data_IF_529749125789
#
_entry.id   IF_529749125789
#
_cell.length_a   1.000
_cell.length_b   1.000
_cell.length_c   1.000
_cell.angle_alpha   90.00
_cell.angle_beta   90.00
_cell.angle_gamma   90.00
#
_symmetry.space_group_name_H-M   'P 1'
#
loop_
_entity.id
_entity.type
_entity.pdbx_description
1 polymer ?
#
# COMPACT_ATOMS: atom_id res chain seq x y z
N UNK A 1 4.19 4.73 1.51
CA UNK A 1 4.89 4.63 0.04
C UNK A 1 4.32 3.95 -1.42
N UNK A 2 3.04 3.65 -1.24
CA UNK A 2 2.14 3.05 -2.03
C UNK A 2 1.47 4.40 -2.97
N UNK A 3 0.94 5.31 -1.77
CA UNK A 3 0.88 7.01 -2.69
C UNK A 3 1.82 7.20 -3.90
N UNK A 4 3.23 7.48 -3.21
CA UNK A 4 4.49 7.69 -4.36
C UNK A 4 4.62 7.04 -5.12
N UNK A 5 4.25 5.66 -5.36
CA UNK A 5 4.58 4.25 -6.50
C UNK A 5 3.13 4.96 -7.28
N UNK A 6 1.91 5.37 -6.63
CA UNK A 6 0.92 5.22 -7.50
C UNK A 6 1.13 6.77 -8.22
N UNK A 7 1.36 7.56 -8.00
CA UNK A 7 1.96 8.85 -8.35
C UNK A 7 3.07 8.76 -9.64
N UNK A 8 4.12 7.80 -9.36
CA UNK A 8 5.12 7.30 -10.09
C UNK A 8 4.55 6.74 -11.34
N UNK A 9 3.73 5.89 -11.25
CA UNK A 9 3.02 5.35 -12.47
C UNK A 9 2.43 6.28 -12.57
N UNK A 10 1.68 7.34 -13.07
CA UNK A 10 1.14 8.53 -13.91
C UNK A 10 -0.45 8.50 -13.16
N UNK A 11 -1.01 7.95 -12.41
CA UNK A 11 -2.35 7.78 -11.94
C UNK A 11 -2.62 8.58 -10.94
N UNK A 12 -4.19 8.98 -11.60
CA UNK A 12 -4.11 10.81 -10.69
C UNK A 12 -4.34 10.47 -9.22
N UNK A 13 -3.79 12.00 -8.39
CA UNK A 13 -3.69 11.94 -7.16
C UNK A 13 -5.21 11.69 -6.45
N UNK A 14 -5.70 11.10 -5.71
CA UNK A 14 -6.25 10.06 -4.61
C UNK A 14 -6.41 11.52 -3.55
N UNK A 15 -7.70 11.19 -3.07
CA UNK A 15 -8.23 12.17 -1.76
C UNK A 15 -7.41 11.22 -0.33
N UNK A 16 -6.81 11.39 0.71
CA UNK A 16 -6.08 10.47 1.31
C UNK A 16 -7.29 10.14 2.85
N UNK A 17 -7.44 9.31 3.47
CA UNK A 17 -8.16 9.05 4.36
C UNK A 17 -9.48 9.72 4.62
N UNK A 18 -10.12 9.28 3.83
CA UNK A 18 -11.80 9.75 2.96
C UNK A 18 -12.45 9.07 4.21
N UNK A 19 -13.30 9.77 4.94
CA UNK A 19 -14.07 9.27 5.82
C UNK A 19 -15.72 9.22 5.22
N UNK A 20 -15.95 7.95 5.68
CA UNK A 20 -17.61 7.78 5.19
C UNK A 20 -18.57 7.19 6.02
N UNK A 21 -19.51 8.34 6.59
CA UNK A 21 -21.02 7.92 7.69
C UNK A 21 -21.57 6.84 7.39
N UNK A 22 -21.56 5.99 8.13
CA UNK A 22 -21.93 4.58 8.19
C UNK A 22 -23.77 4.67 9.01
N UNK A 23 -24.26 3.53 8.12
CA UNK A 23 -25.86 4.08 8.67
C UNK A 23 -26.25 3.91 10.28
N UNK A 24 -25.66 3.07 10.92
CA UNK A 24 -25.28 3.19 12.33
C UNK A 24 -24.85 4.24 13.04
N UNK A 25 -24.50 5.06 12.43
CA UNK A 25 -23.91 6.39 12.80
C UNK A 25 -22.53 6.83 13.34
N UNK A 26 -21.73 5.60 13.06
CA UNK A 26 -20.45 5.85 12.93
C UNK A 26 -19.85 5.64 11.48
N UNK A 27 -18.70 5.67 11.53
CA UNK A 27 -17.49 6.15 10.18
C UNK A 27 -16.72 4.60 10.05
N UNK A 28 -16.74 4.27 8.78
CA UNK A 28 -15.33 3.66 7.82
C UNK A 28 -14.79 5.02 7.26
N UNK A 29 -13.18 4.24 7.18
CA UNK A 29 -12.39 5.52 6.54
C UNK A 29 -11.65 4.84 5.75
N UNK A 30 -11.92 5.16 4.46
CA UNK A 30 -10.66 4.67 3.20
C UNK A 30 -9.12 4.91 3.46
N UNK A 31 -8.20 4.30 3.06
CA UNK A 31 -6.81 5.31 2.91
C UNK A 31 -6.55 6.06 1.56
N UNK A 32 -7.01 5.55 0.42
CA UNK A 32 -7.49 6.72 -0.80
C UNK A 32 -8.83 6.58 -1.49
N UNK A 33 -9.28 8.06 -2.40
CA UNK A 33 -10.33 7.90 -2.51
C UNK A 33 -9.78 8.66 -4.05
N UNK A 34 -10.33 7.71 -5.27
CA UNK A 34 -10.33 8.83 -6.47
C UNK A 34 -12.32 9.01 -6.42
N UNK A 35 -11.94 9.79 -6.26
CA UNK A 35 -13.66 10.26 -6.18
C UNK A 35 -14.52 10.42 -7.69
N UNK A 36 -13.76 11.09 -8.75
CA UNK A 36 -14.42 11.08 -9.95
C UNK A 36 -14.95 9.58 -10.38
N UNK A 37 -13.61 8.59 -10.24
CA UNK A 37 -13.27 6.93 -10.39
C UNK A 37 -14.46 6.33 -9.66
N UNK A 38 -15.04 6.63 -8.55
CA UNK A 38 -15.73 6.21 -7.43
C UNK A 38 -14.84 4.82 -7.18
N UNK A 39 -13.83 5.32 -6.53
CA UNK A 39 -12.42 3.89 -6.70
C UNK A 39 -12.11 4.36 -5.08
N UNK A 40 -12.19 3.38 -4.02
CA UNK A 40 -11.35 3.46 -3.00
C UNK A 40 -10.06 2.53 -2.89
N UNK A 41 -9.24 2.97 -2.38
CA UNK A 41 -8.07 1.99 -1.96
C UNK A 41 -7.90 2.08 -0.98
N UNK A 42 -7.36 0.64 -0.61
CA UNK A 42 -6.81 0.10 0.82
C UNK A 42 -5.06 -0.52 0.74
N UNK A 43 -4.33 0.45 1.38
CA UNK A 43 -3.06 -0.07 2.01
C UNK A 43 -3.34 -1.35 2.61
N UNK A 44 -3.16 -2.75 2.58
CA UNK A 44 -3.29 -3.39 3.62
C UNK A 44 -1.50 -3.84 3.96
N UNK A 45 -1.28 -3.56 5.16
CA UNK A 45 0.32 -3.44 5.80
C UNK A 45 0.45 -5.01 5.61
N UNK A 46 1.88 -5.56 5.44
CA UNK A 46 2.20 -6.83 5.36
C UNK A 46 2.29 -7.66 7.04
N UNK A 47 1.19 -7.06 7.97
CA UNK A 47 0.65 -7.77 9.36
C UNK A 47 -0.36 -7.91 9.39
N UNK A 48 -1.32 -8.70 8.78
CA UNK A 48 -3.03 -8.83 9.62
C UNK A 48 -3.02 -10.13 9.70
N UNK A 49 -2.18 -11.05 10.01
CA UNK A 49 -1.98 -12.56 9.85
C UNK A 49 -1.12 -13.80 10.85
N UNK A 50 -0.29 -12.72 11.34
CA UNK A 50 0.39 -12.94 12.38
C UNK A 50 -0.08 -13.41 13.90
N UNK A 51 -1.37 -13.61 13.72
CA UNK A 51 -1.87 -13.86 15.58
C UNK A 51 -2.22 -12.58 16.63
N UNK A 52 -1.55 -11.71 16.28
CA UNK A 52 -1.67 -10.73 17.06
C UNK A 52 -2.89 -9.95 17.11
N UNK A 53 -3.96 -9.77 15.77
CA UNK A 53 -5.15 -9.17 16.07
C UNK A 53 -6.26 -10.21 15.77
N UNK A 54 -6.10 -11.60 16.75
CA UNK A 54 -7.01 -12.92 16.72
C UNK A 54 -6.68 -13.47 15.71
N UNK A 55 -7.82 -14.64 15.62
CA UNK A 55 -8.02 -15.60 14.58
C UNK A 55 -8.10 -14.72 13.40
N UNK A 56 -7.18 -15.58 12.63
CA UNK A 56 -7.05 -14.75 11.33
C UNK A 56 -8.67 -14.26 10.49
N UNK A 57 -9.62 -15.39 10.44
CA UNK A 57 -11.02 -15.87 10.47
C UNK A 57 -11.72 -14.30 10.93
N UNK A 58 -11.33 -13.70 12.29
CA UNK A 58 -12.07 -12.67 12.42
C UNK A 58 -11.71 -11.50 12.04
N UNK A 59 -10.50 -11.18 11.62
CA UNK A 59 -9.61 -10.36 11.15
C UNK A 59 -10.12 -10.00 9.63
N UNK A 60 -10.59 -11.29 8.74
CA UNK A 60 -10.84 -11.74 7.62
C UNK A 60 -12.76 -10.94 7.25
N UNK A 61 -13.45 -11.29 8.21
CA UNK A 61 -14.82 -11.10 8.15
C UNK A 61 -14.94 -9.48 8.83
N UNK A 62 -14.45 -8.97 9.80
CA UNK A 62 -14.03 -7.74 9.99
C UNK A 62 -13.79 -6.72 8.51
N UNK A 63 -12.79 -6.76 7.83
CA UNK A 63 -12.24 -6.47 6.74
C UNK A 63 -13.37 -6.31 5.50
N UNK A 64 -14.10 -7.56 5.39
CA UNK A 64 -15.08 -7.81 4.58
C UNK A 64 -15.95 -7.20 4.63
N UNK A 65 -16.48 -7.06 5.83
CA UNK A 65 -17.60 -6.27 6.39
C UNK A 65 -17.23 -5.12 6.18
N UNK A 66 -16.50 -4.41 6.29
CA UNK A 66 -16.31 -3.26 6.45
C UNK A 66 -16.32 -2.78 4.74
N UNK A 67 -15.29 -3.45 4.03
CA UNK A 67 -15.40 -3.46 2.28
C UNK A 67 -17.25 -3.23 2.15
N UNK A 68 -17.59 -4.42 2.24
CA UNK A 68 -19.38 -3.60 1.95
C UNK A 68 -20.04 -2.77 2.71
N UNK A 69 -19.55 -2.08 3.42
CA UNK A 69 -20.57 -0.95 3.41
C UNK A 69 -19.48 0.07 3.02
N UNK A 70 -18.27 0.01 2.83
CA UNK A 70 -17.45 1.13 2.05
C UNK A 70 -17.94 1.10 0.55
N UNK A 71 -18.74 -0.26 -0.28
CA UNK A 71 -19.53 -0.20 -1.41
C UNK A 71 -20.73 0.20 -1.72
N UNK A 72 -20.99 1.03 -0.54
CA UNK A 72 -22.66 1.51 -0.28
C UNK A 72 -22.05 3.19 -0.77
N UNK A 73 -20.54 3.34 -0.60
CA UNK A 73 -20.38 4.73 -0.99
C UNK A 73 -19.53 4.74 -2.19
N UNK A 74 -18.74 3.35 -2.71
CA UNK A 74 -18.20 3.42 -3.87
C UNK A 74 -18.67 2.67 -4.64
N UNK A 75 -18.27 2.95 -6.15
CA UNK A 75 -17.96 1.47 -6.69
C UNK A 75 -17.56 0.72 -6.30
N UNK A 76 -16.42 0.31 -6.24
CA UNK A 76 -15.31 -0.17 -5.84
C UNK A 76 -14.46 -0.28 -4.75
N UNK A 77 -13.99 -1.23 -4.43
CA UNK A 77 -12.69 -1.12 -2.95
C UNK A 77 -11.76 -1.92 -3.39
N UNK A 78 -10.45 -1.79 -4.01
CA UNK A 78 -9.48 -2.57 -4.30
C UNK A 78 -8.15 -2.39 -3.34
N UNK A 79 -7.34 -3.48 -3.05
CA UNK A 79 -6.62 -4.10 -1.98
C UNK A 79 -5.27 -4.09 -2.63
N UNK A 80 -4.31 -3.64 -1.90
CA UNK A 80 -2.28 -3.67 -2.20
C UNK A 80 -2.20 -4.21 -1.03
N UNK A 81 -0.85 -4.63 -1.09
CA UNK A 81 0.41 -5.06 -0.12
C UNK A 81 1.30 -4.45 -0.30
N UNK A 82 2.57 -4.65 0.25
CA UNK A 82 3.50 -4.05 0.12
C UNK A 82 4.52 -5.08 -1.22
N UNK A 83 3.90 -6.29 -1.58
CA UNK A 83 4.53 -7.41 -2.58
C UNK A 83 3.74 -6.53 -3.44
N UNK A 84 2.56 -5.70 -3.73
CA UNK A 84 2.04 -5.21 -5.08
C UNK A 84 2.86 -4.00 -5.67
N UNK A 85 3.11 -3.05 -4.24
CA UNK A 85 3.44 -1.90 -4.78
C UNK A 85 5.11 -1.66 -4.92
N UNK A 86 5.87 -2.67 -4.18
CA UNK A 86 7.21 -2.26 -4.41
C UNK A 86 7.76 -2.72 -6.14
N UNK A 87 7.50 -4.11 -6.30
CA UNK A 87 7.48 -4.26 -8.11
C UNK A 87 6.77 -3.13 -8.83
N UNK A 88 5.69 -2.55 -8.55
CA UNK A 88 5.15 -1.06 -8.82
C UNK A 88 3.66 -2.13 -10.19
N UNK A 89 4.84 -2.91 -10.76
CA UNK A 89 3.67 -3.68 -12.17
C UNK A 89 2.30 -4.45 -11.52
N UNK A 90 2.16 -4.77 -10.49
CA UNK A 90 1.06 -5.86 -10.11
C UNK A 90 -0.03 -4.59 -9.08
N UNK A 91 0.58 -3.46 -8.79
CA UNK A 91 -0.14 -2.09 -8.08
C UNK A 91 -0.89 -1.67 -9.31
N UNK A 92 -0.14 -1.35 -10.70
CA UNK A 92 -0.38 -1.30 -11.96
C UNK A 92 -1.67 -1.39 -12.14
N UNK A 93 -1.87 -3.02 -12.50
CA UNK A 93 -2.51 -4.08 -12.85
C UNK A 93 -3.84 -4.22 -11.58
N UNK A 94 -3.72 -3.77 -10.68
CA UNK A 94 -4.86 -3.69 -9.84
C UNK A 94 -6.05 -2.21 -9.93
N UNK A 95 -4.69 -1.02 -10.30
CA UNK A 95 -5.77 0.28 -10.48
C UNK A 95 -6.44 0.23 -11.69
N UNK A 96 -5.73 -0.48 -12.75
CA UNK A 96 -6.44 -0.65 -14.56
C UNK A 96 -7.70 -1.50 -14.36
N UNK A 97 -7.45 -3.00 -13.05
CA UNK A 97 -8.42 -3.56 -13.29
C UNK A 97 -9.97 -2.72 -12.45
N UNK A 98 -9.36 -1.65 -11.66
CA UNK A 98 -10.72 -0.65 -11.32
C UNK A 98 -11.08 0.11 -12.06
N UNK A 99 -10.69 0.60 -12.91
CA UNK A 99 -11.10 1.50 -13.97
C UNK A 99 -10.44 2.58 -14.08
N UNK A 100 -9.26 2.99 -13.44
CA UNK A 100 -8.23 4.00 -12.80
C UNK A 100 -7.52 3.84 -14.30
N UNK A 101 -6.71 5.22 -14.62
CA UNK A 101 -5.92 5.06 -15.93
C UNK A 101 -5.46 6.24 -15.70
N UNK A 102 -3.63 6.05 -15.71
CA UNK A 102 -2.65 6.96 -16.28
C UNK A 102 -2.66 8.09 -16.51
N UNK A 103 -3.14 9.54 -16.04
CA UNK A 103 -3.09 10.25 -16.42
C UNK A 103 -1.66 11.19 -16.84
N UNK A 104 -0.36 11.00 -16.27
CA UNK A 104 0.97 11.70 -16.81
C UNK A 104 2.00 10.70 -17.38
N UNK A 105 2.72 10.26 -17.47
CA UNK A 105 4.26 9.56 -18.17
C UNK A 105 4.21 9.26 -17.04
N UNK A 106 5.18 7.43 -16.60
CA UNK A 106 5.19 7.30 -15.80
C UNK A 106 7.11 7.63 -15.25
N UNK A 107 7.26 7.51 -14.28
CA UNK A 107 8.54 8.19 -13.48
C UNK A 107 9.64 6.45 -13.27
N UNK A 108 10.16 6.43 -14.42
CA UNK A 108 10.51 5.11 -14.33
C UNK A 108 12.12 4.67 -13.44
N UNK A 109 12.02 5.92 -13.59
CA UNK A 109 13.66 6.29 -12.68
C UNK A 109 13.68 6.48 -11.20
N UNK A 110 12.35 7.15 -10.44
CA UNK A 110 11.70 6.46 -9.38
C UNK A 110 11.40 5.61 -8.76
N UNK A 111 10.81 4.84 -9.55
CA UNK A 111 10.10 3.17 -9.62
C UNK A 111 11.51 2.14 -9.84
N UNK A 112 12.55 2.20 -10.51
CA UNK A 112 13.73 1.64 -10.25
C UNK A 112 14.47 1.95 -9.15
N UNK A 113 14.46 3.23 -8.72
CA UNK A 113 15.40 3.47 -7.38
C UNK A 113 15.14 3.22 -6.33
N UNK A 114 13.54 2.87 -6.35
CA UNK A 114 12.87 2.91 -5.23
C UNK A 114 12.79 1.20 -5.00
N UNK A 115 12.82 0.52 -5.87
CA UNK A 115 13.05 -0.85 -6.39
C UNK A 115 14.37 -1.46 -5.90
N UNK A 116 15.49 -1.20 -6.22
CA UNK A 116 17.16 -1.22 -6.00
C UNK A 116 17.15 -0.81 -4.06
N UNK A 117 16.91 0.28 -3.67
CA UNK A 117 16.40 0.52 -2.24
C UNK A 117 15.89 -0.39 -1.73
N UNK A 118 14.91 -1.24 -1.71
CA UNK A 118 14.18 -1.80 -0.94
C UNK A 118 14.66 -3.35 -1.20
N UNK A 119 15.05 -3.60 -1.67
CA UNK A 119 15.82 -5.38 -2.86
C UNK A 119 17.67 -4.90 -1.92
N UNK A 120 18.26 -4.03 -2.06
CA UNK A 120 19.08 -4.18 -1.35
C UNK A 120 19.92 -4.98 -0.08
N UNK A 121 20.23 -5.99 -0.16
CA UNK A 121 20.56 -6.10 0.94
C UNK A 121 21.34 -5.07 1.74
N UNK A 122 20.72 -5.26 3.13
CA UNK A 122 21.25 -4.23 4.17
C UNK A 122 22.24 -4.77 3.98
N UNK A 123 23.77 -3.44 3.48
CA UNK A 123 24.73 -3.37 3.83
C UNK A 123 25.77 -4.23 5.12
N UNK A 124 26.19 -5.08 5.33
CA UNK A 124 26.63 -5.89 6.43
C UNK A 124 27.79 -4.50 7.16
N UNK A 125 27.14 -4.36 8.05
CA UNK A 125 28.04 -3.21 8.51
C UNK A 125 29.24 -4.36 9.27
N UNK A 126 30.24 -4.05 8.51
CA UNK A 126 31.20 -5.07 8.60
C UNK A 126 32.21 -3.99 9.74
N UNK A 127 31.97 -4.02 11.09
CA UNK A 127 33.40 -2.83 12.23
C UNK A 127 34.08 -4.43 11.87
N UNK A 128 34.91 -3.89 10.80
CA UNK A 128 36.27 -4.22 11.12
C UNK A 128 36.75 -3.73 12.07
N UNK A 129 36.63 -4.46 13.31
CA UNK A 129 37.86 -4.08 14.30
C UNK A 129 39.02 -5.11 14.34
N UNK A 130 40.28 -3.86 13.56
CA UNK A 130 41.22 -4.29 13.71
C UNK A 130 42.15 -4.63 14.83
N UNK A 131 42.22 -6.05 14.95
CA UNK A 131 43.21 -6.59 15.92
C UNK A 131 44.74 -6.18 16.04
N UNK A 132 44.77 -5.10 17.12
CA UNK A 132 45.93 -4.67 17.37
C UNK A 132 46.71 -5.68 18.19
N UNK A 133 47.55 -6.37 18.02
CA UNK A 133 48.50 -7.37 18.73
C UNK A 133 49.94 -6.52 18.58
N UNK A 134 50.28 -5.94 19.50
CA UNK A 134 51.76 -5.77 19.96
C UNK A 134 51.61 -5.01 21.44
N UNK A 135 52.59 -6.11 22.17
CA UNK A 135 54.17 -5.94 22.64
C UNK A 135 54.28 -4.83 23.78
N UNK A 136 54.82 -5.21 24.71
CA UNK A 136 55.29 -4.20 26.00
C UNK A 136 54.98 -4.87 27.09
#
# INVERSE_FOLDING_TARGET
MSRAVIEWLGFPEATLQVSFRTSDGGHDRSDMLWEPASVAGECDGGIKYDGRLGPAQDVIARQRARDARLRRHVRTVVHWGWHDAVPAAPLRGILIGAGLHPEAPEDTAALFSLRRALTAPAAATHETKTDGRDRG
#
